data_IF_312705468833
#
_entry.id   IF_312705468833
#
_cell.length_a   1.000
_cell.length_b   1.000
_cell.length_c   1.000
_cell.angle_alpha   90.00
_cell.angle_beta   90.00
_cell.angle_gamma   90.00
#
_symmetry.space_group_name_H-M   'P 1'
#
loop_
_entity.id
_entity.type
_entity.pdbx_description
1 polymer ?
#
# COMPACT_ATOMS: atom_id res chain seq x y z
N UNK A 1 -10.22 -30.08 26.76
CA UNK A 1 -9.16 -29.19 25.40
C UNK A 1 -8.15 -28.71 25.05
N UNK A 2 -7.29 -28.90 24.99
CA UNK A 2 -5.75 -28.28 24.94
C UNK A 2 -5.53 -27.89 23.41
N UNK A 3 -6.28 -26.56 23.07
CA UNK A 3 -5.70 -26.08 21.92
C UNK A 3 -3.89 -25.87 21.46
N UNK A 4 -3.84 -27.61 20.80
CA UNK A 4 -2.26 -27.63 20.33
C UNK A 4 -2.21 -26.40 19.63
N UNK A 5 -1.85 -25.06 19.73
CA UNK A 5 -0.89 -24.34 19.25
C UNK A 5 0.22 -24.29 18.31
N UNK A 6 -0.08 -24.96 17.22
CA UNK A 6 1.38 -25.35 16.63
C UNK A 6 2.12 -24.07 16.43
N UNK A 7 2.75 -23.69 17.02
CA UNK A 7 3.74 -22.61 16.99
C UNK A 7 4.42 -22.34 15.66
N UNK A 8 3.86 -21.98 14.31
CA UNK A 8 4.38 -21.49 13.20
C UNK A 8 5.63 -20.54 13.67
N UNK A 9 6.57 -20.93 13.68
CA UNK A 9 7.67 -20.13 14.03
C UNK A 9 8.26 -19.86 12.27
N UNK A 10 8.13 -18.53 12.26
CA UNK A 10 8.38 -18.12 11.16
C UNK A 10 9.69 -17.94 10.74
N UNK A 11 10.75 -18.70 9.55
CA UNK A 11 12.04 -18.13 9.97
C UNK A 11 12.46 -17.04 9.54
N UNK A 12 13.49 -16.47 10.68
CA UNK A 12 13.82 -14.67 10.45
C UNK A 12 14.54 -14.71 8.85
N UNK A 13 15.14 -15.48 8.27
CA UNK A 13 15.60 -15.59 6.83
C UNK A 13 15.03 -15.63 5.89
N UNK A 14 13.91 -16.29 5.94
CA UNK A 14 12.57 -16.63 4.78
C UNK A 14 11.84 -15.00 4.91
N UNK A 15 11.10 -14.31 6.04
CA UNK A 15 10.84 -13.36 6.48
C UNK A 15 11.06 -11.96 5.75
N UNK A 16 12.74 -12.29 6.00
CA UNK A 16 13.33 -11.01 5.17
C UNK A 16 13.92 -11.15 3.90
N UNK A 17 13.87 -12.36 3.46
CA UNK A 17 14.11 -12.55 1.66
C UNK A 17 12.60 -11.93 1.15
N UNK A 18 11.59 -12.39 2.17
CA UNK A 18 10.44 -12.06 1.46
C UNK A 18 9.97 -10.62 2.02
N UNK A 19 10.51 -9.70 2.56
CA UNK A 19 10.32 -8.36 2.74
C UNK A 19 11.42 -7.84 1.54
N UNK A 20 12.20 -7.74 1.55
CA UNK A 20 13.07 -7.57 0.54
C UNK A 20 13.19 -8.10 -1.05
N UNK A 21 12.10 -8.83 -1.39
CA UNK A 21 11.20 -9.28 -2.44
C UNK A 21 10.47 -8.30 -2.89
N UNK A 22 9.49 -7.78 -1.52
CA UNK A 22 8.26 -7.40 -1.83
C UNK A 22 8.65 -5.79 -1.87
N UNK A 23 9.70 -5.50 -1.26
CA UNK A 23 10.02 -3.81 -1.59
C UNK A 23 10.48 -3.76 -3.45
N UNK A 24 11.49 -4.69 -3.88
CA UNK A 24 11.60 -4.63 -5.17
C UNK A 24 10.29 -4.51 -5.87
N UNK A 25 9.51 -5.30 -5.33
CA UNK A 25 8.10 -5.97 -6.24
C UNK A 25 7.28 -4.47 -6.43
N UNK A 26 7.16 -3.60 -5.12
CA UNK A 26 6.56 -2.44 -4.81
C UNK A 26 7.30 -0.79 -5.07
N UNK A 27 8.39 -1.05 -5.28
CA UNK A 27 9.15 0.12 -6.14
C UNK A 27 8.85 -0.13 -7.96
N UNK A 28 8.43 -1.12 -8.19
CA UNK A 28 7.73 -1.05 -9.83
C UNK A 28 6.22 -0.21 -9.47
N UNK A 29 5.80 -0.68 -8.68
CA UNK A 29 4.22 0.05 -8.24
C UNK A 29 4.72 1.87 -8.62
N UNK A 30 5.99 2.19 -7.65
CA UNK A 30 6.16 3.43 -7.56
C UNK A 30 6.19 4.05 -9.34
N UNK A 31 7.36 3.51 -10.12
CA UNK A 31 7.15 3.76 -11.25
C UNK A 31 6.23 3.89 -12.10
N UNK A 32 4.73 2.87 -11.62
CA UNK A 32 4.25 2.82 -12.79
C UNK A 32 3.08 4.22 -11.89
N UNK A 33 2.65 4.44 -10.65
CA UNK A 33 2.11 5.25 -10.15
C UNK A 33 2.86 6.81 -10.53
N UNK A 34 4.17 6.86 -10.57
CA UNK A 34 4.57 7.89 -11.19
C UNK A 34 3.71 7.97 -13.52
N UNK A 35 3.95 7.41 -13.76
CA UNK A 35 3.26 7.20 -15.08
C UNK A 35 1.85 7.48 -14.95
N UNK A 36 1.26 7.11 -14.49
CA UNK A 36 -0.41 7.52 -13.98
C UNK A 36 -0.62 8.95 -13.37
N UNK A 37 0.23 9.44 -12.71
CA UNK A 37 -0.28 10.45 -11.39
C UNK A 37 0.60 11.55 -11.82
N UNK A 38 1.72 11.52 -12.48
CA UNK A 38 2.34 12.46 -12.42
C UNK A 38 2.34 13.70 -12.83
N UNK A 39 2.48 14.80 -12.41
CA UNK A 39 2.46 15.83 -13.54
C UNK A 39 3.19 16.68 -13.07
N UNK A 40 4.06 17.61 -14.35
CA UNK A 40 5.30 18.49 -14.47
C UNK A 40 4.45 19.86 -13.69
N UNK A 41 3.48 20.22 -14.14
CA UNK A 41 2.51 21.50 -14.10
C UNK A 41 1.74 21.43 -12.53
N UNK A 42 1.19 20.73 -12.17
CA UNK A 42 0.27 20.31 -10.44
C UNK A 42 1.35 20.67 -9.40
N UNK A 43 0.88 21.98 -8.48
CA UNK A 43 1.79 21.93 -7.48
C UNK A 43 0.84 20.59 -5.75
N UNK A 44 1.45 20.74 -4.98
CA UNK A 44 0.83 20.05 -4.16
C UNK A 44 -0.62 20.31 -3.98
N UNK A 45 -1.23 21.21 -3.84
CA UNK A 45 -2.76 21.75 -3.62
C UNK A 45 -3.36 21.65 -4.92
N UNK A 46 -2.58 21.09 -5.89
CA UNK A 46 -3.58 20.70 -7.50
C UNK A 46 -4.04 19.42 -7.54
N UNK A 47 -3.02 18.50 -6.76
CA UNK A 47 -3.43 16.94 -6.30
C UNK A 47 -4.52 16.81 -5.58
N UNK A 48 -5.12 17.48 -5.05
CA UNK A 48 -6.50 17.61 -3.77
C UNK A 48 -7.19 18.43 -4.11
N UNK A 49 -7.14 18.63 -5.71
CA UNK A 49 -8.18 19.33 -6.67
C UNK A 49 -8.93 18.43 -7.45
N UNK A 50 -9.64 19.15 -7.96
CA UNK A 50 -10.47 18.27 -8.99
C UNK A 50 -9.97 18.30 -10.39
N UNK A 51 -8.52 19.17 -10.57
CA UNK A 51 -7.27 19.02 -11.52
C UNK A 51 -6.65 17.50 -11.81
N UNK A 52 -6.57 17.02 -10.69
CA UNK A 52 -6.16 15.62 -10.24
C UNK A 52 -7.22 14.49 -11.53
N UNK A 53 -8.73 14.89 -11.66
CA UNK A 53 -9.46 14.07 -12.88
C UNK A 53 -9.02 14.48 -14.10
N UNK A 54 -8.69 15.70 -13.97
CA UNK A 54 -8.54 15.92 -15.40
C UNK A 54 -6.61 15.43 -16.45
N UNK A 55 -6.03 15.52 -15.27
CA UNK A 55 -5.02 15.07 -15.16
C UNK A 55 -4.67 13.53 -15.53
N UNK A 56 -5.72 12.43 -15.17
CA UNK A 56 -6.17 11.10 -14.94
C UNK A 56 -6.69 10.24 -16.56
N UNK A 57 -7.63 11.65 -16.83
CA UNK A 57 -8.68 11.34 -18.13
C UNK A 57 -7.66 11.49 -19.00
N UNK A 58 -6.97 12.93 -19.16
CA UNK A 58 -6.24 13.10 -20.46
C UNK A 58 -4.94 12.32 -20.38
N UNK A 59 -3.98 11.47 -19.79
CA UNK A 59 -3.31 11.11 -18.77
C UNK A 59 -2.02 11.97 -19.44
N UNK A 60 -2.23 13.25 -19.02
CA UNK A 60 -1.50 14.66 -20.08
C UNK A 60 -0.80 14.22 -21.05
N UNK A 61 -1.42 13.49 -22.19
CA UNK A 61 -0.76 13.28 -23.19
C UNK A 61 -0.14 11.50 -23.82
N UNK A 62 0.41 11.24 -22.63
CA UNK A 62 0.96 9.54 -22.78
C UNK A 62 0.17 8.71 -23.93
N UNK A 63 0.96 8.05 -24.05
CA UNK A 63 0.63 7.30 -25.26
C UNK A 63 0.20 6.26 -24.72
N UNK A 64 -0.66 5.39 -25.32
CA UNK A 64 -1.28 4.37 -25.12
C UNK A 64 -0.32 3.02 -24.34
N UNK A 65 0.88 3.24 -25.10
CA UNK A 65 1.77 1.93 -24.89
C UNK A 65 2.55 2.14 -23.37
N UNK A 66 2.69 3.18 -22.72
CA UNK A 66 2.91 3.89 -21.46
C UNK A 66 1.81 3.24 -20.63
N UNK A 67 0.86 3.98 -20.61
CA UNK A 67 -0.57 3.76 -19.76
C UNK A 67 -0.63 1.60 -19.87
N UNK A 68 -0.19 1.37 -20.79
CA UNK A 68 -0.72 -0.52 -20.60
C UNK A 68 0.90 -0.77 -19.44
N UNK A 69 2.07 -0.47 -19.54
CA UNK A 69 2.99 -0.39 -19.18
C UNK A 69 2.62 -0.57 -17.66
N UNK A 70 2.09 0.93 -17.11
CA UNK A 70 1.68 1.15 -16.37
C UNK A 70 0.53 0.21 -15.60
N UNK A 71 0.01 -0.34 -16.25
CA UNK A 71 -0.90 -0.99 -15.98
C UNK A 71 -0.45 -2.45 -15.42
N UNK A 72 0.84 -2.91 -15.64
CA UNK A 72 1.20 -4.34 -15.12
C UNK A 72 2.03 -4.49 -13.74
N UNK A 73 1.51 -3.03 -13.15
CA UNK A 73 1.61 -2.96 -11.02
C UNK A 73 0.84 -3.65 -10.72
N UNK A 74 -0.99 -3.46 -11.67
CA UNK A 74 -1.86 -3.85 -10.99
C UNK A 74 -1.91 -5.67 -10.93
N UNK A 75 -1.44 -6.28 -11.94
CA UNK A 75 -1.04 -7.53 -11.96
C UNK A 75 -0.15 -8.14 -10.54
N UNK A 76 0.86 -6.97 -10.23
CA UNK A 76 1.20 -7.18 -8.91
C UNK A 76 1.21 -7.29 -7.57
N UNK A 77 -0.53 -6.86 -7.40
CA UNK A 77 -1.17 -6.60 -5.90
C UNK A 77 -1.18 -7.64 -5.38
N UNK A 78 -1.84 -8.86 -6.21
CA UNK A 78 -1.80 -10.42 -4.96
C UNK A 78 -0.49 -10.02 -4.62
N UNK A 79 0.55 -10.10 -4.88
CA UNK A 79 2.08 -10.18 -4.36
C UNK A 79 2.09 -8.81 -3.42
N UNK A 80 1.85 -7.58 -3.91
CA UNK A 80 2.24 -6.68 -2.66
C UNK A 80 1.26 -6.78 -1.36
N UNK A 81 -0.21 -7.50 -1.31
CA UNK A 81 -0.63 -7.78 -0.01
C UNK A 81 0.37 -8.75 0.62
N UNK A 82 1.25 -9.20 0.66
CA UNK A 82 1.44 -9.98 1.00
C UNK A 82 2.43 -9.47 2.48
N UNK A 83 2.76 -7.95 1.68
CA UNK A 83 3.67 -6.91 2.74
C UNK A 83 2.62 -6.68 4.20
N UNK A 84 1.58 -6.71 3.88
CA UNK A 84 0.32 -7.07 5.55
C UNK A 84 0.67 -8.46 6.25
N UNK A 85 1.28 -9.69 5.29
CA UNK A 85 1.27 -10.71 6.25
C UNK A 85 3.00 -10.59 7.16
N UNK A 86 3.92 -10.05 6.55
CA UNK A 86 5.02 -9.27 6.87
C UNK A 86 4.47 -8.52 7.93
N UNK A 87 4.42 -7.42 8.34
CA UNK A 87 3.35 -7.05 9.23
C UNK A 87 2.65 -7.83 10.22
N UNK A 88 1.46 -8.38 10.04
CA UNK A 88 0.86 -9.24 9.98
C UNK A 88 1.89 -10.32 12.00
N UNK A 89 3.30 -10.75 11.47
CA UNK A 89 3.79 -11.00 12.03
C UNK A 89 4.53 -10.59 13.49
N UNK A 90 4.57 -9.36 13.09
CA UNK A 90 4.81 -8.17 13.96
C UNK A 90 3.93 -7.94 15.01
N UNK A 91 2.46 -8.19 14.76
CA UNK A 91 1.39 -7.62 15.48
C UNK A 91 0.58 -8.98 15.61
N UNK A 92 0.83 -10.29 15.40
CA UNK A 92 0.07 -11.04 15.86
C UNK A 92 -0.20 -12.00 17.09
N UNK A 93 0.68 -11.09 18.31
CA UNK A 93 0.58 -10.89 19.74
C UNK A 93 -0.37 -10.25 20.70
N UNK A 94 -0.87 -9.36 19.66
CA UNK A 94 -2.31 -8.26 19.74
C UNK A 94 -3.22 -8.72 19.64
N UNK A 95 -3.63 -10.30 19.58
CA UNK A 95 -4.55 -10.79 19.39
C UNK A 95 -5.46 -10.63 17.88
N UNK A 96 -6.72 -10.97 18.34
CA UNK A 96 -7.49 -11.54 16.45
C UNK A 96 -7.90 -9.98 15.78
N UNK A 97 -8.43 -8.64 17.20
CA UNK A 97 -8.58 -7.27 16.54
C UNK A 97 -7.96 -6.38 16.55
N UNK A 98 -6.73 -6.68 16.79
CA UNK A 98 -5.31 -5.90 16.79
C UNK A 98 -4.31 -6.45 15.46
N UNK A 99 -4.53 -7.55 15.48
CA UNK A 99 -3.67 -8.08 14.08
C UNK A 99 -4.21 -8.27 13.14
N UNK A 100 -4.97 -9.35 13.36
CA UNK A 100 -5.73 -10.07 12.16
C UNK A 100 -6.36 -9.00 11.37
N UNK A 101 -7.84 -8.39 11.99
CA UNK A 101 -8.84 -7.47 11.29
C UNK A 101 -8.16 -6.51 10.40
N UNK A 102 -6.63 -5.10 11.52
CA UNK A 102 -6.22 -4.19 10.54
C UNK A 102 -5.36 -4.76 9.23
N UNK A 103 -4.71 -6.11 9.38
CA UNK A 103 -4.20 -6.47 8.38
C UNK A 103 -4.55 -7.11 7.20
N UNK A 104 -5.35 -7.31 7.73
CA UNK A 104 -6.62 -7.77 6.74
C UNK A 104 -7.69 -7.32 6.26
N UNK A 105 -8.08 -6.07 6.68
CA UNK A 105 -8.61 -4.78 5.94
C UNK A 105 -7.86 -4.23 4.94
N UNK A 106 -6.27 -3.49 5.47
CA UNK A 106 -5.62 -3.62 4.79
C UNK A 106 -5.04 -4.17 3.53
N UNK A 107 -4.92 -5.52 3.43
CA UNK A 107 -4.48 -6.61 2.38
C UNK A 107 -5.96 -6.53 1.36
N UNK A 108 -7.24 -6.63 1.70
CA UNK A 108 -8.05 -6.34 1.47
C UNK A 108 -8.00 -5.19 0.07
N UNK A 109 -7.49 -3.68 0.92
CA UNK A 109 -7.97 -2.48 0.28
C UNK A 109 -6.88 -2.56 -0.86
N UNK A 110 -5.53 -3.06 -0.76
CA UNK A 110 -4.25 -3.75 -1.65
C UNK A 110 -5.10 -4.13 -2.48
N UNK A 111 -5.50 -5.24 -2.39
CA UNK A 111 -6.15 -6.30 -3.68
C UNK A 111 -7.31 -5.44 -4.33
N UNK A 112 -8.14 -4.43 -3.99
CA UNK A 112 -9.16 -3.61 -4.79
C UNK A 112 -8.63 -2.24 -5.44
N UNK A 113 -7.45 -1.86 -4.58
CA UNK A 113 -6.81 -0.57 -5.23
C UNK A 113 -6.03 -1.49 -6.55
N UNK A 114 -5.29 -2.53 -6.78
CA UNK A 114 -5.14 -3.05 -7.63
C UNK A 114 -5.94 -3.14 -8.78
N UNK A 115 -7.10 -3.78 -8.40
CA UNK A 115 -8.56 -4.27 -9.04
C UNK A 115 -8.70 -2.71 -10.40
N UNK A 116 -8.92 -1.89 -9.36
CA UNK A 116 -9.77 -0.66 -9.54
C UNK A 116 -9.07 0.50 -9.91
N UNK A 117 -7.95 0.68 -9.13
CA UNK A 117 -7.84 1.96 -9.29
C UNK A 117 -6.77 1.65 -10.42
N UNK A 118 -5.24 1.04 -10.39
CA UNK A 118 -4.71 0.84 -12.05
C UNK A 118 -5.45 0.72 -13.02
N UNK A 119 -6.39 -0.23 -13.01
CA UNK A 119 -7.13 -0.50 -14.09
C UNK A 119 -8.06 0.39 -14.59
N UNK A 120 -8.62 0.76 -13.66
CA UNK A 120 -9.32 2.04 -13.80
C UNK A 120 -9.00 3.25 -14.26
N UNK A 121 -7.69 3.97 -13.82
CA UNK A 121 -7.28 4.80 -14.17
C UNK A 121 -6.70 4.57 -15.90
N UNK A 122 -6.06 3.30 -16.26
CA UNK A 122 -6.03 2.82 -17.42
C UNK A 122 -7.46 3.23 -18.53
N UNK A 123 -8.71 2.88 -17.54
CA UNK A 123 -10.02 2.79 -18.64
C UNK A 123 -10.26 4.11 -18.62
N UNK A 124 -10.21 4.63 -18.03
CA UNK A 124 -10.60 6.19 -17.58
C UNK A 124 -10.29 6.88 -19.24
N UNK A 125 -8.73 6.49 -19.41
CA UNK A 125 -7.94 6.44 -20.41
C UNK A 125 -8.34 6.91 -22.21
N UNK A 126 -9.11 5.52 -22.14
CA UNK A 126 -9.67 4.61 -23.40
C UNK A 126 -10.49 5.30 -24.27
N UNK A 127 -11.72 5.99 -24.03
CA UNK A 127 -12.14 6.63 -24.74
C UNK A 127 -11.80 7.71 -25.69
N UNK A 128 -10.82 8.91 -24.49
CA UNK A 128 -10.01 10.06 -25.20
C UNK A 128 -9.12 9.67 -26.45
N UNK A 129 -8.25 8.48 -26.40
CA UNK A 129 -7.38 8.15 -27.05
C UNK A 129 -8.10 7.23 -28.08
N UNK A 130 -8.92 6.45 -27.82
CA UNK A 130 -9.79 6.08 -29.13
C UNK A 130 -10.16 7.14 -30.30
N UNK A 131 -10.71 7.81 -29.23
CA UNK A 131 -11.54 8.75 -30.41
C UNK A 131 -10.56 9.40 -31.26
N UNK A 132 -9.51 10.09 -30.75
CA UNK A 132 -8.31 10.33 -31.29
C UNK A 132 -7.66 9.87 -32.78
N UNK A 133 -7.58 8.43 -32.30
CA UNK A 133 -7.03 7.81 -33.30
C UNK A 133 -7.82 7.19 -34.42
N UNK A 134 -9.16 7.16 -34.74
CA UNK A 134 -10.48 6.96 -35.38
C UNK A 134 -10.53 8.21 -35.77
N UNK A 135 -10.55 9.23 -35.22
CA UNK A 135 -11.41 11.26 -35.71
C UNK A 135 -12.33 10.72 -35.64
N UNK A 136 -13.01 10.34 -34.23
CA UNK A 136 -14.80 10.22 -34.64
C UNK A 136 -15.17 11.47 -33.39
N UNK A 137 -15.94 12.11 -34.08
CA UNK A 137 -16.77 13.22 -33.08
C UNK A 137 -17.64 13.20 -32.63
N UNK A 138 -18.44 11.94 -32.04
CA UNK A 138 -19.78 11.61 -31.76
C UNK A 138 -19.57 11.96 -29.41
N UNK A 139 -19.01 13.37 -29.52
CA UNK A 139 -19.04 13.79 -28.42
C UNK A 139 -19.95 13.07 -26.96
N UNK A 140 -21.35 12.80 -27.77
CA UNK A 140 -22.71 12.38 -26.84
C UNK A 140 -21.91 11.02 -26.24
N UNK A 141 -21.74 10.32 -26.96
CA UNK A 141 -21.28 8.89 -26.86
C UNK A 141 -19.82 8.91 -26.26
N UNK A 142 -18.68 9.70 -26.15
CA UNK A 142 -17.61 9.66 -25.51
C UNK A 142 -17.53 10.55 -24.02
N UNK A 143 -18.57 10.93 -23.69
CA UNK A 143 -18.57 11.96 -22.23
C UNK A 143 -19.67 11.25 -21.58
N UNK A 144 -20.81 10.11 -22.25
CA UNK A 144 -21.38 9.31 -21.89
C UNK A 144 -20.55 7.80 -21.33
N UNK A 145 -19.63 7.67 -22.25
CA UNK A 145 -18.96 6.48 -22.18
C UNK A 145 -17.85 7.19 -20.68
N UNK A 146 -17.35 7.94 -20.80
CA UNK A 146 -16.50 8.20 -20.08
C UNK A 146 -17.16 8.54 -18.33
N UNK A 147 -18.45 9.10 -18.24
CA UNK A 147 -18.81 9.46 -17.27
C UNK A 147 -19.20 8.10 -16.72
N UNK A 148 -19.92 6.82 -17.43
CA UNK A 148 -20.44 5.30 -17.05
C UNK A 148 -18.64 4.94 -16.72
N UNK A 149 -17.32 4.58 -16.71
CA UNK A 149 -16.29 4.26 -16.80
C UNK A 149 -16.08 5.17 -14.85
N UNK A 150 -16.26 6.09 -15.26
CA UNK A 150 -15.87 6.93 -13.99
C UNK A 150 -16.78 6.39 -12.56
N UNK A 151 -17.92 6.44 -12.77
CA UNK A 151 -19.35 6.05 -12.35
C UNK A 151 -18.84 4.35 -11.32
N UNK A 152 -18.36 3.85 -12.04
CA UNK A 152 -17.75 2.41 -11.70
C UNK A 152 -16.56 2.95 -10.86
N UNK A 153 -15.49 3.48 -11.59
CA UNK A 153 -14.11 3.59 -10.89
C UNK A 153 -14.81 4.07 -9.47
N UNK A 154 -15.33 5.12 -9.39
CA UNK A 154 -15.95 5.71 -7.80
C UNK A 154 -16.46 4.95 -7.10
N UNK A 155 -17.47 4.26 -7.37
CA UNK A 155 -17.72 3.28 -6.55
C UNK A 155 -17.06 2.28 -6.20
N UNK A 156 -16.39 1.76 -6.84
CA UNK A 156 -15.02 0.83 -6.39
C UNK A 156 -14.66 0.85 -5.32
N UNK A 157 -13.91 2.29 -6.08
CA UNK A 157 -12.95 3.23 -5.28
C UNK A 157 -13.00 3.44 -3.88
N UNK A 158 -14.66 3.32 -3.12
CA UNK A 158 -14.74 4.05 -2.11
C UNK A 158 -14.60 2.82 -1.43
N UNK A 159 -14.69 1.58 -1.77
CA UNK A 159 -14.70 0.66 -1.32
C UNK A 159 -13.27 0.10 -0.44
N UNK A 160 -12.36 0.82 -1.39
CA UNK A 160 -11.31 0.68 -1.06
C UNK A 160 -10.48 1.18 0.04
N UNK A 161 -10.63 2.72 -0.78
CA UNK A 161 -10.75 3.96 0.45
C UNK A 161 -10.57 3.52 2.03
N UNK A 162 -12.45 3.30 2.49
CA UNK A 162 -13.16 3.06 3.17
C UNK A 162 -12.19 2.11 3.86
N UNK A 163 -11.82 0.70 3.25
CA UNK A 163 -10.83 -0.32 4.01
C UNK A 163 -9.31 -0.05 4.43
N UNK A 164 -9.29 0.93 3.56
CA UNK A 164 -7.42 1.02 3.99
C UNK A 164 -7.53 2.26 4.85
N UNK A 165 -8.81 3.19 5.15
CA UNK A 165 -8.53 4.11 6.34
C UNK A 165 -8.84 3.80 7.35
N UNK A 166 -9.79 2.50 7.65
CA UNK A 166 -10.32 2.22 9.22
C UNK A 166 -8.99 0.63 9.05
N UNK A 167 -8.38 0.32 8.29
CA UNK A 167 -7.47 -0.52 8.37
C UNK A 167 -6.09 0.17 9.13
N UNK A 168 -5.66 1.53 8.62
CA UNK A 168 -4.63 2.17 8.85
C UNK A 168 -4.49 2.60 9.92
N UNK A 169 -5.56 3.44 10.73
CA UNK A 169 -6.17 3.69 11.47
C UNK A 169 -6.00 2.31 12.92
N UNK A 170 -6.64 1.14 12.95
CA UNK A 170 -6.82 0.27 13.57
C UNK A 170 -5.81 0.08 13.53
N UNK A 171 -4.58 -0.22 12.79
CA UNK A 171 -3.16 -1.02 12.85
C UNK A 171 -2.36 -0.21 13.55
N UNK A 172 -2.50 1.66 13.18
CA UNK A 172 -1.81 2.42 14.35
C UNK A 172 -2.49 2.37 15.85
N UNK A 173 -3.40 2.14 15.97
CA UNK A 173 -4.20 1.98 17.20
C UNK A 173 -3.47 0.74 17.92
N UNK A 174 -3.20 -0.50 16.97
CA UNK A 174 -3.00 -1.54 17.95
C UNK A 174 -1.32 -1.50 18.02
N UNK A 175 -0.25 -0.36 16.96
CA UNK A 175 0.74 -0.23 17.58
C UNK A 175 1.00 0.31 18.63
N UNK A 176 0.42 1.37 18.84
CA UNK A 176 -0.03 2.36 19.90
C UNK A 176 -0.16 1.88 21.39
N UNK A 177 -0.64 0.45 20.86
CA UNK A 177 -1.49 0.50 22.12
C UNK A 177 0.09 -0.54 23.13
N UNK A 178 1.07 -0.61 22.55
CA UNK A 178 2.20 -1.81 23.13
C UNK A 178 1.99 -2.87 23.00
N UNK A 179 0.89 -3.93 22.40
CA UNK A 179 0.53 -5.17 22.48
C UNK A 179 1.53 -6.00 21.39
N UNK A 180 1.65 -4.99 20.52
CA UNK A 180 2.79 -5.95 19.50
C UNK A 180 3.97 -5.83 19.60
N UNK A 181 4.90 -6.62 18.86
CA UNK A 181 6.42 -6.79 18.85
C UNK A 181 7.28 -5.04 18.56
N UNK A 182 6.31 -4.09 17.68
CA UNK A 182 6.44 -2.82 17.38
C UNK A 182 6.20 -2.17 18.72
N UNK A 183 7.61 -1.09 18.69
CA UNK A 183 7.87 -0.22 19.27
C UNK A 183 6.72 0.88 19.06
N UNK A 184 6.28 1.49 20.30
CA UNK A 184 5.07 3.15 20.34
C UNK A 184 5.59 3.49 18.68
N UNK A 185 6.68 4.17 18.77
CA UNK A 185 7.21 5.34 17.73
C UNK A 185 6.91 4.52 16.07
N UNK A 186 7.09 3.35 15.91
CA UNK A 186 6.49 2.48 14.79
C UNK A 186 5.39 3.07 13.89
N UNK A 187 4.31 3.73 14.85
CA UNK A 187 3.45 4.61 14.28
C UNK A 187 3.50 5.41 12.84
N UNK A 188 5.04 6.27 12.98
CA UNK A 188 5.88 7.07 12.26
C UNK A 188 5.84 6.54 10.78
N UNK A 189 6.09 5.45 10.93
CA UNK A 189 6.42 4.21 9.42
C UNK A 189 4.89 3.46 9.39
N UNK A 190 3.97 3.19 9.96
CA UNK A 190 2.90 2.39 9.76
C UNK A 190 2.37 2.91 7.94
N UNK A 191 1.38 2.46 7.88
CA UNK A 191 0.78 2.85 6.59
C UNK A 191 -0.12 4.02 7.17
N UNK A 192 -0.68 4.05 7.93
CA UNK A 192 -0.95 5.89 8.41
C UNK A 192 -0.10 6.71 8.07
N UNK A 193 1.04 6.24 9.27
CA UNK A 193 2.10 7.00 9.10
C UNK A 193 2.60 7.89 7.96
N UNK A 194 2.83 7.44 6.98
CA UNK A 194 3.67 7.18 5.90
C UNK A 194 2.73 7.95 4.81
N UNK A 195 1.21 7.56 4.64
CA UNK A 195 -0.02 8.48 4.17
C UNK A 195 -0.35 9.80 4.85
N UNK A 196 0.01 9.81 6.08
CA UNK A 196 0.09 11.60 6.97
C UNK A 196 1.22 12.06 6.29
N UNK A 197 2.36 11.39 6.51
CA UNK A 197 3.65 12.25 5.96
C UNK A 197 3.82 12.48 4.75
N UNK A 198 3.42 11.89 3.65
CA UNK A 198 3.92 11.61 2.63
C UNK A 198 2.78 13.20 1.71
N UNK A 199 1.20 13.41 2.27
CA UNK A 199 0.57 13.64 2.03
C UNK A 199 1.42 15.38 2.91
N UNK A 200 1.60 15.44 3.75
CA UNK A 200 1.76 16.75 4.32
C UNK A 200 3.13 17.38 3.55
N UNK A 201 3.91 16.42 3.23
CA UNK A 201 5.06 17.06 2.66
C UNK A 201 5.03 17.65 0.95
N UNK A 202 3.85 16.48 0.12
CA UNK A 202 3.25 16.77 -1.08
C UNK A 202 2.36 17.86 -1.24
N UNK A 203 1.55 18.41 0.10
CA UNK A 203 0.65 19.43 -0.18
C UNK A 203 1.79 20.64 0.14
N UNK A 204 3.06 20.62 0.42
CA UNK A 204 4.15 21.79 1.08
C UNK A 204 5.12 21.70 -0.44
N UNK A 205 4.83 21.30 -0.96
CA UNK A 205 5.92 21.18 -2.33
C UNK A 205 5.23 21.95 -3.99
N UNK A 206 5.94 22.65 -4.36
CA UNK A 206 5.55 23.38 -5.99
C UNK A 206 5.58 21.85 -6.64
N UNK A 207 5.42 22.42 -8.27
CA UNK A 207 5.46 21.83 -9.16
C UNK A 207 7.00 21.73 -9.45
N UNK A 208 7.43 20.75 -10.28
CA UNK A 208 6.86 19.49 -10.13
C UNK A 208 7.20 18.65 -9.01
N UNK A 209 7.68 19.33 -8.04
CA UNK A 209 8.41 17.91 -6.85
C UNK A 209 7.20 17.55 -6.29
N UNK A 210 5.92 18.04 -5.93
CA UNK A 210 4.77 17.73 -5.70
C UNK A 210 4.25 16.60 -6.17
N UNK A 211 4.68 16.14 -7.58
CA UNK A 211 4.53 14.93 -8.40
C UNK A 211 4.96 13.61 -7.67
N UNK A 212 6.36 14.12 -8.08
CA UNK A 212 7.31 13.21 -6.91
C UNK A 212 6.91 12.30 -5.86
N UNK A 213 6.39 12.99 -4.75
CA UNK A 213 5.71 12.35 -3.70
C UNK A 213 4.66 12.03 -3.84
N UNK A 214 3.55 13.04 -4.34
CA UNK A 214 2.02 12.83 -4.36
C UNK A 214 1.57 11.69 -5.04
N UNK A 215 2.30 11.37 -6.46
CA UNK A 215 1.90 10.11 -7.62
C UNK A 215 1.84 9.11 -6.60
N UNK A 216 3.35 8.85 -6.30
CA UNK A 216 3.45 7.37 -6.02
C UNK A 216 2.49 6.75 -4.78
N UNK A 217 1.66 7.45 -4.33
CA UNK A 217 0.93 7.64 -2.78
C UNK A 217 0.61 6.16 -2.70
N UNK A 218 0.17 5.25 -3.46
CA UNK A 218 -0.14 4.42 -3.02
C UNK A 218 1.35 3.30 -3.14
N UNK A 219 2.11 3.76 -3.41
CA UNK A 219 3.87 2.97 -3.61
C UNK A 219 4.20 3.64 -1.51
N UNK A 220 4.15 4.35 -1.38
CA UNK A 220 4.32 5.02 -0.02
C UNK A 220 3.98 3.85 0.92
N UNK A 221 2.42 3.85 1.06
CA UNK A 221 2.02 3.04 2.25
C UNK A 221 2.14 2.12 2.09
N UNK A 222 2.48 1.15 0.98
CA UNK A 222 3.50 -0.50 0.84
C UNK A 222 4.97 -0.21 1.25
N UNK A 223 5.83 0.37 0.90
CA UNK A 223 7.21 0.54 0.90
C UNK A 223 7.45 0.96 2.05
N UNK A 224 7.45 2.27 2.58
CA UNK A 224 7.49 2.54 3.75
C UNK A 224 7.43 1.52 5.37
N UNK A 225 6.21 0.91 5.22
CA UNK A 225 5.92 0.00 6.22
C UNK A 225 6.77 -1.42 5.85
N UNK A 226 6.88 -1.71 5.08
CA UNK A 226 7.08 -3.06 4.71
C UNK A 226 8.79 -3.06 4.46
N UNK A 227 9.23 -2.03 4.42
CA UNK A 227 11.25 -1.71 4.55
C UNK A 227 11.30 -1.88 6.09
N UNK A 228 10.55 -0.97 7.00
CA UNK A 228 10.44 -0.89 8.39
C UNK A 228 10.67 -1.86 9.05
N UNK A 229 9.05 -2.97 8.86
CA UNK A 229 8.79 -4.30 9.25
C UNK A 229 10.25 -5.32 8.91
N UNK A 230 10.71 -5.07 7.84
CA UNK A 230 11.78 -6.02 7.25
C UNK A 230 13.03 -6.21 8.19
N UNK A 231 13.10 -4.48 8.37
CA UNK A 231 14.62 -3.94 8.89
C UNK A 231 14.40 -4.30 10.51
N UNK A 232 13.12 -3.68 11.08
CA UNK A 232 12.67 -3.97 12.49
C UNK A 232 12.82 -5.84 13.17
N UNK A 233 12.30 -6.66 11.98
CA UNK A 233 12.57 -7.92 12.08
C UNK A 233 13.58 -8.90 12.10
N UNK A 234 14.47 -7.93 11.26
CA UNK A 234 15.63 -8.66 11.13
C UNK A 234 16.44 -8.86 12.19
N UNK A 235 16.89 -7.62 12.89
CA UNK A 235 17.80 -7.59 14.84
C UNK A 235 16.70 -8.83 15.22
N UNK A 236 15.34 -8.88 15.52
CA UNK A 236 14.91 -9.27 16.73
C UNK A 236 14.25 -11.12 16.30
N UNK A 237 14.10 -11.73 15.50
CA UNK A 237 13.46 -13.10 15.92
C UNK A 237 14.69 -13.85 16.07
N UNK A 238 15.52 -13.62 16.85
CA UNK A 238 16.75 -14.78 17.31
C UNK A 238 15.99 -14.68 18.96
N UNK A 239 15.70 -13.63 19.34
CA UNK A 239 15.28 -13.25 20.76
C UNK A 239 14.31 -13.29 21.37
N UNK A 240 13.05 -14.41 20.51
CA UNK A 240 11.81 -14.57 21.23
C UNK A 240 11.92 -16.19 21.25
N UNK A 241 12.37 -17.17 21.10
CA UNK A 241 13.00 -18.32 21.78
C UNK A 241 11.99 -18.00 23.08
N UNK A 242 10.99 -18.52 23.47
CA UNK A 242 10.41 -18.41 24.64
C UNK A 242 10.86 -19.94 25.11
N UNK A 243 11.99 -19.78 26.05
CA UNK A 243 13.24 -19.94 26.32
C UNK A 243 14.48 -19.47 27.09
N UNK A 244 14.23 -18.39 27.15
CA UNK A 244 15.46 -16.98 27.40
C UNK A 244 16.16 -17.82 28.44
N UNK A 245 16.98 -17.14 28.81
CA UNK A 245 18.33 -18.48 29.35
C UNK A 245 17.70 -18.23 31.06
N UNK A 246 17.14 -17.87 31.42
CA UNK A 246 15.88 -18.34 32.73
C UNK A 246 15.69 -20.13 32.47
N UNK A 247 14.65 -20.25 31.54
CA UNK A 247 14.30 -21.45 31.09
C UNK A 247 15.61 -22.67 30.96
N UNK A 248 16.49 -21.57 30.07
CA UNK A 248 17.63 -22.71 30.04
C UNK A 248 18.93 -22.54 31.64
N UNK A 249 18.39 -21.62 32.39
CA UNK A 249 19.18 -22.09 34.27
C UNK A 249 18.58 -23.00 34.80
N UNK A 250 17.02 -22.65 34.59
CA UNK A 250 16.10 -23.92 35.18
C UNK A 250 16.31 -25.25 34.65
N UNK A 251 16.34 -25.29 33.65
CA UNK A 251 16.85 -26.73 32.35
C UNK A 251 18.24 -27.57 32.70
N UNK A 252 19.13 -26.14 33.23
CA UNK A 252 20.37 -26.70 33.76
C UNK A 252 20.59 -26.84 35.13
N UNK A 253 19.97 -27.19 36.03
CA UNK A 253 19.80 -26.80 37.37
C UNK A 253 20.66 -26.12 37.97
N UNK A 254 20.48 -24.63 37.46
CA UNK A 254 21.37 -23.40 37.98
C UNK A 254 20.49 -23.18 38.44
N UNK A 255 20.53 -23.38 40.00
CA UNK A 255 19.65 -22.32 41.23
C UNK A 255 20.45 -20.74 41.01
N UNK A 256 19.04 -19.94 40.87
CA UNK A 256 19.17 -18.73 40.62
C UNK A 256 19.43 -18.10 42.26
#
# INVERSE_FOLDING_TARGET
>A
MGSATVDVHANPRRLHILGVTLCIFILWNGVCDLIYGYSSTMSGRDYFSPAVIDMIVSAEGRSHGVMLLAQTAGWLYPFYAFYAYVMWVGMRRAGFWMAHVPCGLIAYAILMIGGIQHCGWAFLTVPSQAARLVGSTDNVFYDTTQRYIADHFFMGDLTAVLALNLGCVWQAVAVASGRTSFPRWFVAVSPLGALVISSLIGLCLPAPLAGLVLAPFGTWIMLVPCLSCTVWMWNRVGETTPGGPEVEAVAKGQTV
#
